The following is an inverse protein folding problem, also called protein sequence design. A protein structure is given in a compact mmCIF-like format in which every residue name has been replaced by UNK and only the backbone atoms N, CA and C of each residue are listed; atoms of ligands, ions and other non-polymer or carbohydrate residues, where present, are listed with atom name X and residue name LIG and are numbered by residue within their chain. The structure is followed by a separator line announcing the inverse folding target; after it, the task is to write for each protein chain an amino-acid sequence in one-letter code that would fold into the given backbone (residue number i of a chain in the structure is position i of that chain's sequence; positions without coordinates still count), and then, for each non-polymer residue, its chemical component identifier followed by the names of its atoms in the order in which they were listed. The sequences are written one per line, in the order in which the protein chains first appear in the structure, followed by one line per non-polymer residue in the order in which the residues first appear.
data_IF_516885423013
#
_entry.id   IF_516885423013
#
_cell.length_a   1.000
_cell.length_b   1.000
_cell.length_c   1.000
_cell.angle_alpha   90.00
_cell.angle_beta   90.00
_cell.angle_gamma   90.00
#
_symmetry.space_group_name_H-M   'P 1'
#
loop_
_entity.id
_entity.type
_entity.pdbx_description
1 polymer ?
#
# COMPACT_ATOMS: atom_id res chain seq x y z
N UNK A 1 -40.99 4.10 13.35
CA UNK A 1 -39.80 4.79 13.97
C UNK A 1 -38.65 3.97 14.80
N UNK A 2 -36.99 4.59 15.48
CA UNK A 2 -36.55 4.13 15.73
C UNK A 2 -36.16 5.27 17.03
N UNK A 3 -36.01 4.85 17.78
CA UNK A 3 -35.58 5.47 19.54
C UNK A 3 -34.50 4.92 20.27
N UNK A 4 -33.45 5.71 20.20
CA UNK A 4 -32.56 5.05 21.47
C UNK A 4 -32.00 5.67 22.68
N UNK A 5 -32.09 4.65 23.89
CA UNK A 5 -32.32 5.75 25.15
C UNK A 5 -30.68 4.95 25.69
N UNK A 6 -29.99 5.86 26.63
CA UNK A 6 -29.20 4.95 27.80
C UNK A 6 -29.92 3.63 28.83
N UNK A 7 -28.99 2.94 29.07
CA UNK A 7 -29.40 1.75 30.04
C UNK A 7 -29.96 2.60 31.14
N UNK A 8 -31.26 2.03 31.69
CA UNK A 8 -31.77 1.85 32.92
C UNK A 8 -31.85 0.26 33.97
N UNK A 9 -31.78 0.52 34.98
CA UNK A 9 -31.74 -0.35 35.92
C UNK A 9 -32.97 -1.11 35.71
N UNK A 10 -33.99 -0.81 34.92
CA UNK A 10 -35.82 -1.32 34.73
C UNK A 10 -35.58 -1.93 33.26
N UNK A 11 -33.94 -1.60 32.65
CA UNK A 11 -33.95 -2.10 30.99
C UNK A 11 -32.69 -3.08 30.88
N UNK A 12 -32.36 -3.25 32.34
CA UNK A 12 -31.09 -4.70 32.31
C UNK A 12 -31.14 -5.60 31.70
N UNK A 13 -32.59 -6.04 31.69
CA UNK A 13 -33.05 -7.59 31.26
C UNK A 13 -32.98 -7.53 30.28
N UNK A 14 -33.43 -5.92 29.48
CA UNK A 14 -33.26 -6.35 27.66
C UNK A 14 -32.04 -6.17 27.56
N UNK A 15 -31.17 -5.60 27.84
CA UNK A 15 -29.45 -5.53 27.47
C UNK A 15 -28.91 -6.87 27.73
N UNK A 16 -29.23 -7.21 28.35
CA UNK A 16 -29.22 -9.12 29.01
C UNK A 16 -29.26 -10.26 27.87
N UNK A 17 -30.46 -9.38 27.71
CA UNK A 17 -31.49 -10.75 26.23
C UNK A 17 -30.37 -10.35 24.96
N UNK A 18 -30.31 -9.71 24.89
CA UNK A 18 -29.74 -8.71 23.58
C UNK A 18 -28.09 -9.27 23.35
N UNK A 19 -27.02 -8.91 24.52
CA UNK A 19 -25.97 -9.28 24.76
C UNK A 19 -25.53 -10.60 24.44
N UNK A 20 -26.70 -11.98 25.13
CA UNK A 20 -26.55 -12.91 25.06
C UNK A 20 -27.01 -13.59 23.14
N UNK A 21 -27.85 -12.92 23.09
CA UNK A 21 -27.88 -12.64 21.50
C UNK A 21 -26.85 -12.63 20.31
N UNK A 22 -26.22 -11.53 20.82
CA UNK A 22 -25.11 -11.28 20.10
C UNK A 22 -23.82 -12.25 20.10
N UNK A 23 -23.40 -12.82 21.07
CA UNK A 23 -22.73 -13.92 21.15
C UNK A 23 -22.95 -15.18 20.81
N UNK A 24 -24.45 -15.70 20.81
CA UNK A 24 -24.79 -16.58 19.94
C UNK A 24 -24.51 -16.21 18.29
N UNK A 25 -24.71 -14.91 17.61
CA UNK A 25 -24.47 -14.86 16.29
C UNK A 25 -23.24 -14.91 16.23
N UNK A 26 -22.72 -14.27 16.93
CA UNK A 26 -20.80 -14.04 16.59
C UNK A 26 -20.32 -15.47 16.29
N UNK A 27 -20.31 -16.43 17.42
CA UNK A 27 -19.88 -17.72 18.19
C UNK A 27 -20.09 -18.42 16.57
N UNK A 28 -21.41 -18.48 16.40
CA UNK A 28 -22.52 -18.93 15.04
C UNK A 28 -20.99 -18.61 13.69
N UNK A 29 -21.31 -18.11 13.55
CA UNK A 29 -20.19 -16.92 12.46
C UNK A 29 -18.67 -17.97 12.78
N UNK A 30 -18.62 -18.07 14.11
CA UNK A 30 -17.32 -19.09 14.28
C UNK A 30 -16.84 -20.40 14.20
N UNK A 31 -17.57 -20.85 13.75
CA UNK A 31 -18.32 -22.43 13.64
C UNK A 31 -18.41 -22.95 14.92
N UNK A 32 -18.92 -22.14 16.44
CA UNK A 32 -19.10 -22.78 17.16
C UNK A 32 -20.05 -23.38 17.51
N UNK A 33 -21.09 -24.51 17.65
CA UNK A 33 -22.37 -25.24 17.54
C UNK A 33 -23.29 -25.09 18.89
N UNK A 34 -22.22 -24.97 20.28
CA UNK A 34 -22.76 -24.90 21.74
C UNK A 34 -22.47 -23.64 21.97
N UNK A 35 -23.02 -22.80 22.81
CA UNK A 35 -22.82 -21.60 23.24
C UNK A 35 -23.31 -22.11 24.78
N UNK A 36 -22.97 -21.37 25.83
CA UNK A 36 -23.55 -21.25 27.07
C UNK A 36 -24.34 -20.07 27.25
N UNK A 37 -25.01 -20.06 27.12
CA UNK A 37 -25.91 -18.17 27.42
C UNK A 37 -26.00 -18.07 28.63
N UNK A 38 -25.97 -18.59 29.77
CA UNK A 38 -26.16 -18.03 30.98
C UNK A 38 -24.58 -17.49 31.31
N UNK A 39 -23.78 -17.73 31.02
CA UNK A 39 -22.56 -16.87 30.86
C UNK A 39 -22.25 -15.69 30.80
N UNK A 40 -23.03 -15.33 29.50
CA UNK A 40 -22.83 -13.88 28.86
C UNK A 40 -23.90 -13.27 29.38
N UNK A 41 -24.88 -14.03 30.56
CA UNK A 41 -26.00 -13.28 30.89
C UNK A 41 -25.90 -12.49 32.02
N UNK A 42 -24.58 -13.20 32.90
CA UNK A 42 -24.05 -13.07 33.70
C UNK A 42 -22.92 -11.80 33.42
N UNK A 43 -22.37 -12.17 32.61
CA UNK A 43 -21.59 -11.31 32.19
C UNK A 43 -22.47 -9.60 31.87
N UNK A 44 -23.61 -9.67 30.67
CA UNK A 44 -23.57 -8.60 31.04
C UNK A 44 -24.35 -7.90 32.27
N UNK A 45 -24.84 -8.24 32.95
CA UNK A 45 -24.93 -7.86 34.25
C UNK A 45 -23.69 -7.09 35.22
N UNK A 46 -23.01 -7.94 34.87
CA UNK A 46 -21.77 -7.45 35.86
C UNK A 46 -21.07 -5.81 34.87
N UNK A 47 -21.35 -5.95 33.52
CA UNK A 47 -20.92 -5.02 32.75
C UNK A 47 -22.39 -3.86 32.98
N UNK A 48 -23.16 -4.02 32.95
CA UNK A 48 -24.26 -2.98 33.24
C UNK A 48 -24.67 -2.63 34.41
N UNK A 49 -23.64 -2.52 35.61
CA UNK A 49 -23.09 -2.24 36.96
C UNK A 49 -22.06 -1.24 37.35
N UNK A 50 -20.97 -1.70 35.55
CA UNK A 50 -19.91 -1.65 36.03
C UNK A 50 -19.23 -0.25 35.82
N UNK A 51 -18.55 1.01 36.60
CA UNK A 51 -18.08 2.17 35.99
C UNK A 51 -17.46 2.01 34.46
N UNK A 52 -17.48 2.55 33.80
CA UNK A 52 -16.88 3.48 32.80
C UNK A 52 -17.70 2.43 31.34
N UNK A 53 -18.44 1.81 31.97
CA UNK A 53 -19.24 0.98 30.29
C UNK A 53 -20.49 1.57 30.39
N UNK A 54 -20.78 1.85 29.11
CA UNK A 54 -21.58 2.63 28.69
C UNK A 54 -22.42 2.10 27.50
N UNK A 55 -23.74 1.69 28.11
CA UNK A 55 -24.59 1.06 27.24
C UNK A 55 -26.13 2.08 26.50
N UNK A 56 -26.60 1.81 25.24
CA UNK A 56 -27.11 2.72 24.20
C UNK A 56 -28.10 1.38 23.88
N UNK A 57 -29.85 1.56 24.65
CA UNK A 57 -30.77 0.43 23.69
C UNK A 57 -31.59 1.24 22.77
N UNK A 58 -31.46 0.12 21.08
CA UNK A 58 -32.36 0.80 19.99
C UNK A 58 -33.66 -0.15 20.29
N UNK A 59 -34.94 0.79 20.37
CA UNK A 59 -36.33 0.17 20.14
C UNK A 59 -37.20 0.66 18.89
N UNK A 60 -37.23 -0.40 17.94
CA UNK A 60 -37.86 -0.53 16.82
C UNK A 60 -39.24 -0.42 17.11
N UNK A 61 -40.04 0.41 16.92
CA UNK A 61 -41.87 0.62 17.34
C UNK A 61 -41.91 0.24 18.47
N UNK A 62 -41.21 0.99 19.35
CA UNK A 62 -41.47 0.27 20.68
C UNK A 62 -40.83 -1.30 21.08
N UNK A 63 -40.62 -1.79 20.25
CA UNK A 63 -39.31 -3.34 20.36
C UNK A 63 -38.40 -3.39 20.44
N UNK A 64 -37.87 -3.88 21.82
CA UNK A 64 -36.10 -3.93 21.72
C UNK A 64 -35.61 -4.48 20.55
N UNK A 65 -34.64 -3.57 20.12
CA UNK A 65 -33.96 -4.07 18.35
C UNK A 65 -32.59 -3.95 18.56
N UNK A 66 -31.95 -3.80 19.33
CA UNK A 66 -30.22 -3.40 19.47
C UNK A 66 -29.75 -2.43 20.81
N UNK A 67 -28.50 -2.55 20.21
CA UNK A 67 -27.29 -1.83 21.59
C UNK A 67 -26.72 -1.67 20.92
N UNK A 68 -25.67 -0.33 22.04
CA UNK A 68 -24.47 -0.53 21.72
C UNK A 68 -23.47 -0.28 22.85
N UNK A 69 -22.51 -0.98 23.33
CA UNK A 69 -21.59 -1.04 24.24
C UNK A 69 -20.37 0.15 24.25
N UNK A 70 -20.03 0.45 25.04
CA UNK A 70 -19.13 1.76 24.91
C UNK A 70 -17.96 1.39 26.53
N UNK A 71 -16.93 0.95 25.95
CA UNK A 71 -16.00 1.26 27.33
C UNK A 71 -14.94 2.50 27.29
N UNK A 72 -14.87 3.20 28.26
CA UNK A 72 -14.36 4.19 28.69
C UNK A 72 -12.91 3.77 29.26
N UNK A 73 -11.92 3.93 29.14
CA UNK A 73 -10.58 3.52 29.64
C UNK A 73 -9.57 4.49 29.75
N UNK A 74 -9.31 5.35 30.91
CA UNK A 74 -8.38 6.27 30.89
C UNK A 74 -8.87 7.80 29.79
N UNK A 75 -9.56 7.99 29.66
CA UNK A 75 -10.64 9.08 28.96
C UNK A 75 -10.76 8.05 27.36
N UNK A 76 -9.99 7.34 27.12
CA UNK A 76 -10.61 6.81 25.57
C UNK A 76 -11.74 6.14 25.54
N UNK A 77 -12.42 6.28 24.65
CA UNK A 77 -13.66 5.40 24.58
C UNK A 77 -13.88 4.91 23.44
N UNK A 78 -14.21 3.28 23.64
CA UNK A 78 -13.87 2.39 23.30
C UNK A 78 -15.33 1.69 23.12
N UNK A 79 -16.21 1.81 21.46
CA UNK A 79 -17.40 0.56 21.06
C UNK A 79 -16.81 -0.64 21.12
N UNK A 80 -17.30 -1.47 21.65
CA UNK A 80 -16.59 -3.04 22.27
C UNK A 80 -17.64 -3.73 21.68
N UNK A 81 -19.08 -3.77 21.64
CA UNK A 81 -19.84 -4.39 20.35
C UNK A 81 -21.11 -3.23 20.59
N UNK A 82 -21.58 -3.38 19.13
CA UNK A 82 -22.62 -3.09 18.28
C UNK A 82 -23.48 -4.20 18.05
N UNK A 83 -24.77 -4.35 17.79
CA UNK A 83 -26.10 -5.53 17.76
C UNK A 83 -27.21 -5.08 17.07
N UNK A 84 -27.94 -5.20 16.37
CA UNK A 84 -28.97 -5.28 15.68
C UNK A 84 -29.71 -6.90 15.44
N UNK A 85 -30.86 -6.88 16.20
CA UNK A 85 -31.05 -8.54 15.63
C UNK A 85 -31.63 -8.73 14.48
N UNK A 86 -31.50 -10.05 13.96
CA UNK A 86 -31.17 -10.52 12.44
C UNK A 86 -32.86 -9.55 11.65
N UNK A 87 -33.80 -10.13 12.82
CA UNK A 87 -35.37 -9.47 12.31
C UNK A 87 -35.20 -7.72 11.91
N UNK A 88 -34.31 -7.14 12.70
CA UNK A 88 -34.31 -5.67 12.81
C UNK A 88 -33.60 -5.05 11.73
N UNK A 89 -33.01 -5.92 11.21
CA UNK A 89 -31.47 -5.16 10.53
C UNK A 89 -31.79 -4.61 9.13
N UNK A 90 -30.90 -3.75 8.24
CA UNK A 90 -31.02 -2.96 7.50
C UNK A 90 -32.23 -1.30 7.55
N UNK A 91 -32.43 -1.73 8.31
CA UNK A 91 -33.74 -0.46 8.73
C UNK A 91 -32.70 0.59 9.46
N UNK A 92 -31.80 0.90 9.41
CA UNK A 92 -31.20 2.07 9.85
C UNK A 92 -30.48 2.03 11.28
N UNK A 93 -31.04 0.85 12.48
CA UNK A 93 -30.81 1.01 13.61
C UNK A 93 -29.36 1.05 14.13
N UNK A 94 -28.84 0.02 13.55
CA UNK A 94 -27.52 0.60 13.99
C UNK A 94 -26.71 1.99 13.67
N UNK A 95 -26.96 2.32 12.65
CA UNK A 95 -26.57 3.72 12.61
C UNK A 95 -27.13 5.16 13.69
N UNK A 96 -28.34 4.67 13.62
CA UNK A 96 -28.89 5.50 14.57
C UNK A 96 -28.62 5.49 16.36
N UNK A 97 -27.79 3.67 16.45
CA UNK A 97 -27.35 3.78 17.67
C UNK A 97 -25.79 4.65 17.65
N UNK A 98 -25.17 4.14 16.37
CA UNK A 98 -23.57 5.14 16.08
C UNK A 98 -24.15 6.60 16.43
N UNK A 99 -24.62 7.61 15.61
CA UNK A 99 -25.12 8.80 15.94
C UNK A 99 -25.24 8.88 17.36
N UNK A 100 -26.18 8.50 18.20
CA UNK A 100 -26.40 8.62 19.17
C UNK A 100 -25.15 8.81 20.21
N UNK A 101 -24.36 7.56 19.75
CA UNK A 101 -23.22 7.43 21.07
C UNK A 101 -22.54 8.57 20.50
N UNK A 102 -21.90 8.49 19.16
CA UNK A 102 -21.45 10.16 18.77
C UNK A 102 -21.88 11.49 19.40
N UNK A 103 -23.05 11.83 19.27
CA UNK A 103 -23.30 12.61 20.16
C UNK A 103 -23.00 12.92 21.61
N UNK A 104 -23.36 11.97 22.38
CA UNK A 104 -23.43 11.48 23.80
C UNK A 104 -21.57 11.75 24.28
N UNK A 105 -20.73 11.26 23.38
CA UNK A 105 -19.60 11.54 23.61
C UNK A 105 -18.84 12.74 23.39
N UNK A 106 -19.30 13.42 22.03
CA UNK A 106 -19.15 14.98 22.07
C UNK A 106 -19.83 15.80 22.60
N UNK A 107 -20.92 15.31 23.99
CA UNK A 107 -20.98 16.33 24.95
C UNK A 107 -20.16 16.12 26.16
N UNK A 108 -19.11 15.05 25.64
CA UNK A 108 -18.23 15.22 27.42
C UNK A 108 -16.82 15.40 27.09
N UNK A 109 -16.54 16.05 25.98
CA UNK A 109 -15.84 17.19 25.67
C UNK A 109 -14.72 16.17 24.38
N UNK A 110 -14.89 14.99 24.30
CA UNK A 110 -14.40 13.98 23.36
C UNK A 110 -14.56 14.04 21.82
N UNK A 111 -13.46 13.94 21.11
CA UNK A 111 -13.82 14.22 19.97
C UNK A 111 -13.49 12.70 18.66
N UNK A 112 -13.13 11.50 19.81
CA UNK A 112 -12.98 10.54 18.60
C UNK A 112 -13.44 9.24 19.34
N UNK A 113 -13.55 8.35 19.01
CA UNK A 113 -14.70 6.98 19.58
C UNK A 113 -13.96 6.10 18.35
N UNK A 114 -13.05 4.73 18.82
CA UNK A 114 -12.60 3.78 18.88
C UNK A 114 -13.00 2.69 18.57
N UNK A 115 -12.96 1.87 17.83
CA UNK A 115 -13.32 0.10 17.25
C UNK A 115 -12.05 -0.42 17.10
N UNK A 116 -12.45 -1.65 17.06
CA UNK A 116 -11.55 -2.73 16.62
C UNK A 116 -12.52 -4.08 15.48
N UNK A 117 -12.05 -4.49 14.36
CA UNK A 117 -12.76 -5.19 13.33
C UNK A 117 -11.85 -6.32 12.91
N UNK A 118 -12.26 -7.65 12.93
CA UNK A 118 -11.60 -8.32 12.64
C UNK A 118 -10.82 -8.37 10.93
N UNK A 119 -9.88 -8.32 10.24
CA UNK A 119 -9.92 -8.47 8.90
C UNK A 119 -10.84 -9.34 8.22
N UNK A 120 -11.49 -10.23 8.50
CA UNK A 120 -12.42 -10.88 7.60
C UNK A 120 -13.84 -10.64 7.67
N UNK A 121 -14.25 -9.63 8.46
CA UNK A 121 -15.28 -9.17 8.50
C UNK A 121 -15.80 -8.42 7.40
N UNK A 122 -15.99 -8.08 6.23
CA UNK A 122 -15.67 -7.41 5.13
C UNK A 122 -17.03 -6.82 5.40
N UNK A 123 -17.97 -7.21 5.75
CA UNK A 123 -19.74 -6.52 5.88
C UNK A 123 -19.48 -5.45 7.27
N UNK A 124 -19.05 -5.60 8.19
CA UNK A 124 -18.30 -4.53 9.30
C UNK A 124 -17.84 -3.56 9.04
N UNK A 125 -16.45 -3.99 8.58
CA UNK A 125 -15.56 -2.97 7.73
C UNK A 125 -16.07 -2.24 7.29
N UNK A 126 -17.51 -2.62 5.76
CA UNK A 126 -17.77 -1.45 5.33
C UNK A 126 -19.31 -0.52 5.97
N UNK A 127 -19.59 -1.49 7.15
CA UNK A 127 -20.32 -0.92 8.09
C UNK A 127 -19.67 0.65 8.49
N UNK A 128 -18.61 0.13 9.04
CA UNK A 128 -18.03 1.39 10.13
C UNK A 128 -17.59 2.52 8.83
N UNK A 129 -17.19 2.28 7.60
CA UNK A 129 -16.40 2.90 6.67
C UNK A 129 -17.60 4.43 6.06
N UNK A 130 -19.16 3.05 6.19
CA UNK A 130 -20.05 4.04 6.08
C UNK A 130 -20.80 5.27 6.98
N UNK A 131 -20.22 4.26 7.89
CA UNK A 131 -20.38 5.33 9.25
C UNK A 131 -19.58 6.76 10.27
N UNK A 132 -18.47 6.70 8.70
CA UNK A 132 -17.87 7.66 8.89
C UNK A 132 -16.34 7.23 9.40
N UNK A 133 -16.23 6.30 9.88
CA UNK A 133 -14.83 5.75 11.03
C UNK A 133 -13.76 5.18 9.70
N UNK A 134 -12.97 6.40 9.36
CA UNK A 134 -11.99 6.13 7.91
C UNK A 134 -10.29 5.81 8.77
N UNK A 135 -10.55 6.75 9.39
CA UNK A 135 -9.14 6.92 10.11
C UNK A 135 -8.35 5.72 10.93
N UNK A 136 -7.38 4.89 10.12
CA UNK A 136 -7.03 3.50 10.69
C UNK A 136 -5.45 3.95 11.45
N UNK A 137 -5.87 3.63 13.22
CA UNK A 137 -5.23 4.57 13.93
C UNK A 137 -4.56 3.19 14.50
N UNK A 138 -4.55 1.79 14.45
CA UNK A 138 -3.58 0.87 15.39
C UNK A 138 -3.70 -0.12 14.65
N UNK A 139 -2.95 -1.08 14.38
CA UNK A 139 -2.75 -2.77 14.19
C UNK A 139 -2.42 -3.64 14.92
N UNK A 140 -3.47 -3.98 15.58
CA UNK A 140 -3.28 -5.68 16.28
C UNK A 140 -2.31 -6.40 16.00
N UNK A 141 -1.30 -7.09 16.56
CA UNK A 141 -0.67 -8.34 16.21
C UNK A 141 -0.89 -9.53 17.34
N UNK A 142 -1.20 -10.43 17.54
CA UNK A 142 -1.31 -11.64 17.79
C UNK A 142 -0.42 -12.78 17.66
N UNK A 143 0.24 -13.58 18.81
CA UNK A 143 0.93 -14.71 18.24
C UNK A 143 0.40 -15.47 19.23
N UNK A 144 0.15 -16.98 18.70
CA UNK A 144 -0.47 -18.20 19.10
C UNK A 144 0.82 -18.78 19.67
N UNK A 145 0.67 -18.90 21.04
CA UNK A 145 1.43 -19.43 22.34
C UNK A 145 1.54 -21.03 22.37
N UNK A 146 0.73 -22.00 21.74
CA UNK A 146 0.54 -23.62 21.55
C UNK A 146 0.24 -23.45 20.19
N UNK A 147 1.29 -24.54 19.60
CA UNK A 147 1.62 -25.07 18.15
C UNK A 147 -0.13 -25.57 17.82
N UNK A 148 -0.54 -25.10 16.72
CA UNK A 148 -1.48 -26.03 15.78
C UNK A 148 -2.80 -24.64 15.63
N UNK A 149 -2.66 -23.90 15.07
CA UNK A 149 -3.99 -23.74 14.56
C UNK A 149 -3.87 -23.52 12.80
N UNK A 150 -4.34 -24.00 11.85
CA UNK A 150 -4.18 -23.63 10.55
C UNK A 150 -5.03 -22.01 10.40
N UNK A 151 -3.88 -21.23 10.19
CA UNK A 151 -4.28 -19.37 9.84
C UNK A 151 -5.02 -19.57 8.05
N UNK A 152 -5.69 -18.22 8.38
CA UNK A 152 -5.91 -18.09 6.85
C UNK A 152 -5.25 -16.77 7.18
N UNK A 153 -4.44 -16.37 5.50
CA UNK A 153 -3.64 -15.79 5.54
C UNK A 153 -4.48 -14.10 4.17
N UNK A 154 -5.08 -12.94 5.02
CA UNK A 154 -5.73 -11.99 4.54
C UNK A 154 -4.50 -10.59 3.88
N UNK A 155 -4.50 -10.71 2.88
CA UNK A 155 -3.57 -9.19 2.73
C UNK A 155 -4.77 -7.78 2.68
N UNK A 156 -4.44 -7.34 3.89
CA UNK A 156 -5.64 -6.19 4.18
C UNK A 156 -4.56 -5.06 3.53
N UNK A 157 -4.52 -4.14 2.05
CA UNK A 157 -4.22 -3.43 1.54
C UNK A 157 -4.98 -3.16 0.31
N UNK A 158 -6.38 -3.30 -0.04
CA UNK A 158 -6.80 -3.10 -0.90
C UNK A 158 -7.58 -2.02 -1.19
N UNK A 159 -8.08 -1.50 0.04
CA UNK A 159 -8.91 -0.27 0.43
C UNK A 159 -8.07 1.05 1.44
N UNK A 160 -8.79 2.13 0.97
CA UNK A 160 -8.12 3.15 0.95
C UNK A 160 -8.51 3.70 2.35
N UNK A 161 -7.54 4.17 3.57
CA UNK A 161 -7.87 4.20 4.85
C UNK A 161 -6.78 5.95 4.99
N UNK A 162 -7.34 6.75 5.73
CA UNK A 162 -6.95 7.81 6.31
C UNK A 162 -6.19 7.35 7.49
N UNK A 163 -4.66 7.96 8.09
CA UNK A 163 -3.82 7.74 8.95
C UNK A 163 -3.21 9.06 9.40
N UNK A 164 -3.18 9.26 10.62
CA UNK A 164 -2.34 10.17 11.28
C UNK A 164 -1.11 11.01 10.53
N UNK A 165 -1.02 12.10 10.50
CA UNK A 165 -0.03 12.55 9.64
C UNK A 165 1.12 12.72 10.35
N UNK A 166 2.35 11.63 9.97
CA UNK A 166 3.82 11.84 10.86
C UNK A 166 4.33 12.75 10.55
N UNK A 167 4.08 13.32 12.01
CA UNK A 167 4.88 15.04 12.40
C UNK A 167 6.52 15.07 12.01
N UNK A 168 7.38 13.74 12.85
CA UNK A 168 8.66 13.56 12.90
C UNK A 168 9.26 12.48 12.22
N UNK A 169 9.87 12.78 10.86
CA UNK A 169 10.43 11.64 9.97
C UNK A 169 11.89 11.40 10.29
N UNK A 170 12.47 12.08 11.23
CA UNK A 170 13.90 12.36 11.38
C UNK A 170 14.68 10.85 11.14
N UNK A 171 14.03 9.46 11.53
CA UNK A 171 14.43 7.98 11.80
C UNK A 171 13.64 7.29 10.05
N UNK A 172 13.19 8.12 9.51
CA UNK A 172 12.46 7.38 8.56
C UNK A 172 13.46 7.23 7.33
N UNK A 173 13.90 5.62 7.00
CA UNK A 173 14.33 5.74 5.63
C UNK A 173 13.85 6.37 4.32
N UNK A 174 14.39 6.77 3.00
CA UNK A 174 14.11 7.72 2.27
C UNK A 174 13.14 6.48 1.23
N UNK A 175 12.54 5.53 1.62
CA UNK A 175 11.59 4.78 0.95
C UNK A 175 10.19 4.82 1.70
N UNK A 176 10.22 5.61 2.97
CA UNK A 176 9.29 5.69 3.92
C UNK A 176 8.47 7.18 3.81
N UNK A 177 9.80 8.01 3.29
CA UNK A 177 9.75 9.08 2.74
C UNK A 177 9.06 9.00 1.65
N UNK A 178 9.38 8.40 0.62
CA UNK A 178 8.74 8.70 -0.39
C UNK A 178 7.67 8.18 -0.88
N UNK A 179 7.06 6.96 0.20
CA UNK A 179 5.77 6.25 0.77
C UNK A 179 4.65 7.55 1.21
N UNK A 180 5.16 8.27 2.21
CA UNK A 180 4.50 9.55 2.75
C UNK A 180 4.15 10.28 1.60
N UNK A 181 5.74 11.05 0.62
CA UNK A 181 4.94 12.00 -0.30
C UNK A 181 3.39 11.25 -1.29
N UNK A 182 3.96 10.46 -1.63
CA UNK A 182 2.81 9.84 -2.47
C UNK A 182 1.74 9.58 -1.69
N UNK A 183 1.28 9.42 -0.49
CA UNK A 183 0.20 9.04 0.33
C UNK A 183 0.05 10.84 0.19
N UNK A 184 0.31 11.94 0.22
CA UNK A 184 -0.22 13.23 0.32
C UNK A 184 -0.39 13.89 -1.24
N UNK A 185 0.19 12.96 -2.17
CA UNK A 185 -0.06 13.81 -3.61
C UNK A 185 -1.81 12.49 -3.90
N UNK A 186 -1.39 11.04 -3.12
CA UNK A 186 -3.15 10.74 -3.54
C UNK A 186 -4.33 11.67 -2.71
N UNK A 187 -4.31 12.00 -1.74
CA UNK A 187 -4.76 13.09 -0.85
C UNK A 187 -5.48 14.39 -1.80
N UNK A 188 -4.47 14.73 -2.80
CA UNK A 188 -4.43 15.32 -3.34
C UNK A 188 -4.95 15.56 -4.86
N UNK A 189 -4.53 14.59 -5.46
CA UNK A 189 -5.14 14.18 -6.69
C UNK A 189 -6.12 13.59 -7.34
N UNK A 190 -7.44 13.20 -6.73
CA UNK A 190 -9.00 12.71 -6.94
C UNK A 190 -8.58 11.32 -7.84
N UNK A 191 -9.00 11.39 -9.33
CA UNK A 191 -9.32 10.69 -10.21
C UNK A 191 -8.04 9.50 -10.19
N UNK A 192 -7.03 10.26 -10.39
CA UNK A 192 -5.83 9.12 -10.55
C UNK A 192 -4.93 8.38 -9.24
N UNK A 193 -5.59 8.46 -8.55
CA UNK A 193 -5.56 7.80 -7.32
C UNK A 193 -5.44 6.11 -7.11
N UNK A 194 -5.82 5.49 -8.17
CA UNK A 194 -5.45 4.49 -8.52
C UNK A 194 -3.98 3.81 -8.94
N UNK A 195 -3.58 4.64 -9.78
CA UNK A 195 -2.33 4.33 -10.18
C UNK A 195 -0.71 4.61 -9.15
N UNK A 196 -1.83 5.46 -8.31
CA UNK A 196 -0.83 6.10 -7.00
C UNK A 196 -0.67 5.11 -5.73
N UNK A 197 -1.80 4.63 -6.22
CA UNK A 197 -2.11 3.35 -4.81
C UNK A 197 -1.17 1.62 -5.11
N UNK A 198 -1.25 1.38 -6.92
CA UNK A 198 -0.50 0.40 -7.26
C UNK A 198 0.54 0.61 -7.03
N UNK A 199 1.04 2.15 -7.61
CA UNK A 199 2.76 2.36 -7.06
C UNK A 199 2.84 2.81 -5.29
N UNK A 200 2.20 2.78 -4.73
CA UNK A 200 2.94 2.94 -3.39
C UNK A 200 2.49 0.59 -3.31
N UNK A 201 1.82 0.36 -3.09
CA UNK A 201 1.26 -0.96 -3.03
C UNK A 201 2.76 -1.96 -3.41
N UNK A 202 2.78 -1.41 -4.57
CA UNK A 202 4.52 -2.37 -4.75
C UNK A 202 5.59 -1.84 -4.59
N UNK A 203 5.69 -0.61 -4.60
CA UNK A 203 7.13 0.12 -3.34
C UNK A 203 6.79 -0.36 -1.98
N UNK A 204 5.45 -0.91 -1.31
CA UNK A 204 5.64 -1.25 -0.11
C UNK A 204 5.87 -2.74 0.00
N UNK A 205 5.13 -3.26 -0.80
CA UNK A 205 5.52 -5.19 -1.27
C UNK A 205 7.05 -5.08 -1.18
N UNK A 206 7.78 -4.74 -1.78
CA UNK A 206 9.45 -4.59 -2.02
C UNK A 206 10.20 -4.22 -0.56
N UNK A 207 9.48 -3.51 0.10
CA UNK A 207 10.21 -2.81 1.26
C UNK A 207 9.83 -4.45 2.42
N UNK A 208 8.98 -5.23 2.15
CA UNK A 208 8.48 -6.32 2.94
C UNK A 208 9.10 -7.80 2.77
N UNK A 209 9.73 -7.42 1.13
CA UNK A 209 10.01 -8.82 0.52
C UNK A 209 11.58 -8.90 1.30
N UNK A 210 12.12 -7.94 1.69
CA UNK A 210 13.50 -7.89 2.29
C UNK A 210 14.02 -9.26 3.49
N UNK A 211 12.32 -9.51 3.38
CA UNK A 211 12.31 -10.51 4.93
C UNK A 211 11.44 -12.37 4.04
N UNK A 212 10.96 -12.39 2.77
CA UNK A 212 10.56 -13.44 2.03
C UNK A 212 11.76 -13.76 1.31
N UNK A 213 12.28 -14.71 1.01
CA UNK A 213 12.88 -15.49 -0.11
C UNK A 213 12.14 -16.41 -0.85
N UNK A 214 10.91 -15.27 -1.12
CA UNK A 214 10.21 -15.95 -2.30
C UNK A 214 10.16 -15.56 -3.48
N UNK A 215 11.33 -16.49 -4.18
CA UNK A 215 10.85 -15.77 -5.97
C UNK A 215 9.94 -15.59 -6.94
N UNK A 216 10.06 -14.54 -7.02
CA UNK A 216 8.09 -14.15 -7.96
C UNK A 216 8.25 -12.67 -8.24
N UNK A 217 9.24 -11.81 -8.14
CA UNK A 217 9.01 -10.42 -8.89
C UNK A 217 10.37 -10.23 -9.86
N UNK A 218 9.99 -10.48 -10.99
CA UNK A 218 11.07 -10.55 -12.25
C UNK A 218 11.61 -9.09 -12.62
N UNK A 219 10.65 -8.17 -12.33
CA UNK A 219 11.35 -6.66 -12.56
C UNK A 219 12.14 -6.12 -11.27
N UNK A 220 12.22 -6.86 -9.83
CA UNK A 220 13.49 -6.72 -9.38
C UNK A 220 14.75 -7.28 -9.09
N UNK A 221 14.75 -8.24 -10.30
CA UNK A 221 16.07 -8.74 -10.82
C UNK A 221 16.43 -7.90 -11.54
N UNK A 222 15.56 -7.16 -12.90
CA UNK A 222 15.85 -6.43 -13.48
C UNK A 222 16.52 -5.01 -12.94
N UNK A 223 16.41 -4.84 -11.56
CA UNK A 223 16.54 -3.54 -11.13
C UNK A 223 18.62 -3.61 -10.51
N UNK A 224 18.23 -5.23 -9.81
CA UNK A 224 19.34 -5.66 -9.25
C UNK A 224 20.53 -6.12 -10.10
N UNK A 225 20.70 -6.53 -11.47
CA UNK A 225 21.03 -6.59 -12.28
C UNK A 225 21.70 -5.09 -13.21
N UNK A 226 20.93 -4.28 -13.06
CA UNK A 226 21.50 -2.99 -13.50
C UNK A 226 22.80 -2.25 -12.23
N UNK A 227 22.00 -2.40 -10.93
CA UNK A 227 22.73 -1.91 -9.65
C UNK A 227 24.09 -2.49 -9.53
N UNK A 228 24.41 -3.69 -10.15
CA UNK A 228 25.37 -4.95 -9.77
C UNK A 228 25.98 -4.31 -10.74
N UNK A 229 25.89 -3.63 -11.92
CA UNK A 229 26.97 -3.33 -12.89
C UNK A 229 27.31 -1.74 -12.99
N UNK A 230 26.12 -1.05 -12.55
CA UNK A 230 26.48 0.61 -13.65
C UNK A 230 26.95 1.32 -12.10
N UNK A 231 27.54 2.34 -12.57
CA UNK A 231 28.94 2.91 -12.09
C UNK A 231 29.10 4.17 -12.84
N UNK A 232 29.97 5.15 -12.05
CA UNK A 232 30.63 6.59 -12.47
C UNK A 232 28.99 7.54 -11.71
N UNK A 233 29.36 8.36 -13.59
CA UNK A 233 28.29 9.15 -14.13
C UNK A 233 27.54 8.21 -14.63
N UNK A 234 26.29 8.05 -14.69
CA UNK A 234 25.29 7.63 -15.11
C UNK A 234 24.02 8.37 -16.21
N UNK A 235 24.16 7.79 -16.98
CA UNK A 235 22.48 8.69 -17.72
C UNK A 235 21.62 7.13 -17.72
N UNK A 236 20.18 7.43 -17.35
CA UNK A 236 19.06 6.83 -17.44
C UNK A 236 17.75 7.48 -18.76
N UNK A 237 17.59 6.57 -19.07
CA UNK A 237 16.97 7.45 -20.30
C UNK A 237 15.46 6.29 -20.76
N UNK A 238 14.55 7.81 -19.86
CA UNK A 238 13.48 7.14 -20.24
C UNK A 238 12.83 6.83 -18.09
N UNK A 239 13.56 7.61 -17.50
CA UNK A 239 13.81 7.12 -15.94
C UNK A 239 12.28 6.97 -15.20
N UNK A 240 11.26 7.55 -16.07
CA UNK A 240 9.76 7.03 -15.42
C UNK A 240 9.50 7.66 -13.76
N UNK A 241 8.94 7.33 -12.95
CA UNK A 241 8.94 7.67 -11.90
C UNK A 241 10.11 7.88 -11.09
N UNK A 242 11.00 7.29 -11.26
CA UNK A 242 12.68 7.49 -10.88
C UNK A 242 12.56 5.97 -9.86
N UNK A 243 11.96 5.24 -10.05
CA UNK A 243 12.37 3.63 -9.20
C UNK A 243 13.31 3.33 -9.32
N UNK A 244 14.07 3.37 -10.34
CA UNK A 244 15.79 2.33 -10.36
C UNK A 244 16.44 4.01 -9.78
N UNK A 245 16.24 5.15 -10.29
CA UNK A 245 17.80 6.18 -10.33
C UNK A 245 16.94 6.22 -8.61
N UNK A 246 15.85 6.45 -7.91
CA UNK A 246 16.45 6.36 -6.14
C UNK A 246 17.18 5.44 -5.43
N UNK A 247 17.10 4.23 -5.87
CA UNK A 247 17.91 3.37 -5.55
C UNK A 247 19.12 3.45 -6.01
N UNK A 248 19.64 3.80 -7.01
CA UNK A 248 20.94 3.98 -7.83
C UNK A 248 21.74 4.57 -7.06
N UNK A 249 21.07 5.66 -7.03
CA UNK A 249 21.83 7.09 -6.21
C UNK A 249 22.78 6.40 -5.22
N UNK A 250 22.03 5.59 -3.97
CA UNK A 250 22.58 5.11 -2.75
C UNK A 250 23.91 3.84 -3.40
N UNK A 251 24.34 3.66 -4.86
CA UNK A 251 25.22 3.08 -4.77
C UNK A 251 26.69 3.57 -4.27
N UNK A 252 27.75 2.98 -3.45
CA UNK A 252 28.77 3.80 -3.89
C UNK A 252 29.52 3.57 -5.19
N UNK A 253 29.26 2.70 -5.77
CA UNK A 253 29.66 2.89 -7.24
C UNK A 253 29.36 4.43 -8.09
N UNK A 254 28.17 4.38 -7.47
CA UNK A 254 27.77 6.21 -8.30
C UNK A 254 27.96 7.61 -8.20
N UNK A 255 28.68 8.14 -8.93
CA UNK A 255 28.44 9.62 -8.68
C UNK A 255 27.41 10.68 -8.52
N UNK A 256 27.13 10.87 -9.73
CA UNK A 256 25.89 11.24 -10.16
C UNK A 256 25.37 10.83 -11.58
N UNK A 257 23.97 10.65 -11.39
CA UNK A 257 23.11 10.31 -12.09
C UNK A 257 21.87 11.49 -13.02
N UNK A 258 21.91 11.36 -14.49
CA UNK A 258 21.59 11.98 -15.10
C UNK A 258 20.42 11.20 -15.61
N UNK A 259 18.42 11.69 -15.44
CA UNK A 259 17.66 11.00 -15.43
C UNK A 259 16.72 12.09 -16.56
N UNK A 260 16.64 11.53 -17.85
CA UNK A 260 15.78 12.07 -18.99
C UNK A 260 14.23 11.50 -18.89
N UNK A 261 13.19 12.43 -18.56
CA UNK A 261 12.05 11.69 -18.86
C UNK A 261 11.02 12.92 -19.67
N UNK A 262 10.28 12.17 -20.73
CA UNK A 262 9.72 12.97 -21.35
C UNK A 262 8.52 13.65 -21.09
N UNK A 263 7.72 12.86 -20.41
CA UNK A 263 6.85 13.11 -19.73
C UNK A 263 6.80 13.89 -18.43
N UNK A 264 6.13 15.21 -18.77
CA UNK A 264 6.57 16.45 -18.18
C UNK A 264 5.62 15.98 -15.99
N UNK A 265 4.93 15.19 -16.43
CA UNK A 265 4.33 14.81 -14.93
C UNK A 265 5.19 14.11 -14.07
N UNK A 266 5.56 12.90 -14.40
CA UNK A 266 6.65 12.06 -14.11
C UNK A 266 7.93 12.92 -13.55
N UNK A 267 7.89 13.88 -14.59
CA UNK A 267 9.44 14.72 -14.47
C UNK A 267 9.93 15.37 -13.39
N UNK A 268 8.43 16.26 -13.12
CA UNK A 268 7.74 17.39 -11.68
C UNK A 268 7.48 16.50 -10.58
N UNK A 269 7.58 15.30 -10.95
CA UNK A 269 7.36 14.51 -9.75
C UNK A 269 8.43 14.31 -9.58
N UNK A 270 9.45 13.61 -10.18
CA UNK A 270 10.90 13.43 -9.44
C UNK A 270 11.62 14.45 -9.15
N UNK A 271 11.58 15.57 -9.33
CA UNK A 271 12.13 16.42 -8.88
C UNK A 271 11.26 17.05 -7.86
N UNK A 272 10.33 17.03 -7.02
CA UNK A 272 10.06 17.39 -6.02
C UNK A 272 10.16 16.07 -4.74
N UNK A 273 10.46 15.03 -5.25
CA UNK A 273 10.94 13.98 -4.51
C UNK A 273 12.26 14.32 -3.73
N UNK A 274 13.17 14.29 -4.95
CA UNK A 274 14.48 14.49 -4.78
C UNK A 274 15.00 15.67 -4.27
N UNK A 275 14.40 16.90 -4.12
CA UNK A 275 14.37 17.80 -3.04
C UNK A 275 14.32 17.95 -1.95
N UNK A 276 13.05 17.34 -1.62
CA UNK A 276 12.57 17.13 -0.20
C UNK A 276 13.33 16.14 0.47
N UNK A 277 13.91 15.17 0.06
CA UNK A 277 14.69 14.57 0.20
C UNK A 277 16.02 15.13 0.60
N UNK A 278 16.11 15.87 -0.27
CA UNK A 278 17.61 16.55 0.07
C UNK A 278 18.84 15.75 -1.09
N UNK A 279 18.48 14.95 -2.04
CA UNK A 279 19.32 14.33 -2.90
C UNK A 279 20.12 15.24 -3.70
N UNK A 280 21.19 15.13 -3.74
CA UNK A 280 22.49 16.27 -4.74
C UNK A 280 22.90 15.37 -5.63
N UNK A 281 23.31 14.27 -5.76
CA UNK A 281 23.77 13.08 -7.01
C UNK A 281 23.14 13.08 -7.85
N UNK A 282 21.16 13.64 -8.23
CA UNK A 282 20.59 13.26 -8.93
C UNK A 282 20.01 14.41 -9.95
N UNK A 283 20.41 14.52 -11.45
CA UNK A 283 19.85 15.72 -12.06
C UNK A 283 18.94 14.96 -13.20
N UNK A 284 17.47 15.50 -12.73
CA UNK A 284 16.30 15.02 -13.24
C UNK A 284 16.27 16.26 -14.44
N UNK A 285 15.96 15.84 -16.02
CA UNK A 285 15.84 16.53 -16.40
C UNK A 285 15.01 16.00 -17.89
N UNK A 286 13.78 17.33 -18.44
CA UNK A 286 12.37 16.98 -19.27
C UNK A 286 12.83 17.12 -20.48
N UNK A 287 13.39 15.96 -20.83
CA UNK A 287 13.89 15.81 -22.32
C UNK A 287 13.38 14.25 -23.24
N UNK A 288 13.46 14.72 -24.67
CA UNK A 288 13.24 13.36 -25.42
C UNK A 288 14.81 13.08 -25.66
N UNK A 289 15.04 11.80 -25.47
CA UNK A 289 16.48 11.13 -25.68
C UNK A 289 16.99 11.18 -26.95
N UNK A 290 16.74 11.27 -27.83
CA UNK A 290 17.22 11.75 -29.51
C UNK A 290 17.47 13.10 -29.93
N UNK A 291 16.44 13.72 -29.19
CA UNK A 291 16.56 15.41 -29.18
C UNK A 291 17.76 16.04 -28.19
N UNK A 292 17.69 14.80 -27.53
CA UNK A 292 18.43 15.98 -26.30
C UNK A 292 19.98 15.59 -25.74
N UNK A 293 20.70 16.94 -25.76
CA UNK A 293 22.28 16.82 -26.49
C UNK A 293 23.10 16.93 -24.90
N UNK A 294 24.20 16.54 -24.84
CA UNK A 294 24.92 16.89 -23.64
C UNK A 294 25.92 16.71 -23.97
N UNK A 295 27.11 17.92 -23.64
CA UNK A 295 28.96 17.87 -23.40
C UNK A 295 29.24 16.94 -22.70
N UNK A 296 28.69 16.43 -21.65
CA UNK A 296 28.88 15.40 -20.79
C UNK A 296 28.95 13.57 -21.30
N UNK A 297 30.28 12.86 -21.23
CA UNK A 297 30.06 11.65 -21.51
C UNK A 297 29.80 10.74 -19.95
N UNK A 298 29.51 9.60 -20.26
CA UNK A 298 29.02 8.76 -19.07
C UNK A 298 29.84 7.89 -19.17
N UNK A 299 30.09 6.99 -17.89
CA UNK A 299 30.25 5.66 -17.62
C UNK A 299 29.07 4.36 -17.22
N UNK A 300 28.13 4.92 -17.86
CA UNK A 300 27.22 3.82 -17.59
C UNK A 300 25.68 5.00 -17.88
N UNK A 301 25.32 4.00 -19.38
CA UNK A 301 24.09 4.80 -19.75
C UNK A 301 22.83 3.61 -20.05
N UNK A 302 21.58 3.78 -19.33
CA UNK A 302 20.92 2.40 -19.07
C UNK A 302 19.73 2.91 -19.53
N UNK A 303 19.42 1.76 -20.57
CA UNK A 303 18.03 1.67 -20.78
C UNK A 303 16.88 0.39 -20.21
N UNK A 304 16.09 0.49 -19.45
CA UNK A 304 15.48 -0.29 -18.34
C UNK A 304 13.44 -0.20 -19.17
N UNK A 305 13.71 -0.99 -19.54
CA UNK A 305 12.36 -1.47 -19.98
C UNK A 305 11.83 -0.61 -21.19
N UNK A 306 11.65 0.06 -22.00
CA UNK A 306 12.04 1.22 -22.85
C UNK A 306 11.93 0.72 -24.18
N UNK A 307 13.15 -0.36 -24.82
CA UNK A 307 13.69 -0.66 -26.09
C UNK A 307 12.25 -1.28 -26.48
N UNK A 308 11.45 -2.12 -25.95
CA UNK A 308 10.45 -2.85 -26.52
C UNK A 308 9.33 -2.22 -27.36
N UNK A 309 8.72 -0.97 -26.84
CA UNK A 309 7.90 -0.63 -27.57
C UNK A 309 8.51 0.64 -28.25
N UNK A 310 9.74 0.26 -29.03
CA UNK A 310 9.98 0.98 -29.88
C UNK A 310 10.82 0.29 -31.20
N UNK A 311 10.08 1.42 -32.31
CA UNK A 311 10.60 0.54 -33.93
C UNK A 311 11.90 0.36 -34.06
N UNK A 312 12.80 1.62 -33.38
CA UNK A 312 13.49 1.74 -34.51
C UNK A 312 14.84 2.30 -33.37
N UNK A 313 15.45 0.90 -33.24
CA UNK A 313 16.12 0.99 -32.09
C UNK A 313 17.83 1.33 -32.31
N UNK A 314 18.43 1.20 -33.48
CA UNK A 314 19.84 1.46 -33.93
C UNK A 314 19.83 3.05 -33.54
N UNK A 315 19.43 4.03 -33.46
CA UNK A 315 19.34 5.44 -33.25
C UNK A 315 19.59 6.02 -32.51
N UNK A 316 18.84 5.06 -30.82
CA UNK A 316 18.90 5.19 -30.05
C UNK A 316 20.42 4.36 -29.02
N UNK A 317 20.73 3.12 -29.78
CA UNK A 317 22.18 2.25 -29.34
C UNK A 317 23.31 3.52 -29.94
N UNK A 318 23.06 3.82 -30.99
CA UNK A 318 24.53 4.50 -31.97
C UNK A 318 24.44 5.84 -30.77
N UNK A 319 23.35 6.58 -30.62
CA UNK A 319 24.11 7.96 -29.78
C UNK A 319 23.95 7.73 -28.21
N UNK A 320 23.44 6.54 -27.78
CA UNK A 320 24.14 5.84 -26.52
C UNK A 320 25.69 5.72 -26.57
N UNK A 321 25.99 5.10 -27.24
CA UNK A 321 27.33 4.51 -27.56
C UNK A 321 28.29 5.25 -27.97
N UNK A 322 27.77 6.65 -28.75
CA UNK A 322 28.88 8.13 -28.80
C UNK A 322 29.23 9.06 -27.58
N UNK A 323 27.86 8.42 -26.48
CA UNK A 323 27.74 9.19 -24.96
C UNK A 323 28.70 8.70 -24.43
N UNK A 324 28.73 7.60 -24.50
CA UNK A 324 29.52 6.93 -23.73
C UNK A 324 31.36 7.47 -23.57
N UNK A 325 32.02 7.18 -22.12
CA UNK A 325 33.55 7.19 -21.67
C UNK A 325 34.47 6.27 -22.76
N UNK A 326 35.62 5.96 -22.69
CA UNK A 326 36.19 5.21 -23.73
C UNK A 326 36.10 3.64 -23.03
N UNK A 327 35.85 3.25 -21.68
CA UNK A 327 35.64 2.09 -20.54
C UNK A 327 33.90 1.83 -20.03
N UNK A 328 33.03 2.95 -21.04
CA UNK A 328 32.14 3.16 -20.49
C UNK A 328 30.91 1.88 -21.44
N UNK A 329 29.97 1.63 -20.48
CA UNK A 329 29.08 0.79 -20.88
C UNK A 329 27.70 1.29 -21.08
N UNK A 330 26.81 0.33 -22.07
CA UNK A 330 25.19 0.59 -21.83
C UNK A 330 24.73 -1.10 -21.38
N UNK A 331 23.75 -0.42 -19.87
CA UNK A 331 23.27 -1.59 -19.64
C UNK A 331 21.64 -0.93 -19.72
N UNK A 332 21.15 -2.45 -20.96
CA UNK A 332 20.20 -3.02 -20.89
C UNK A 332 18.94 -4.05 -20.40
N UNK A 333 18.00 -3.60 -19.34
CA UNK A 333 17.25 -4.64 -18.83
C UNK A 333 15.48 -4.42 -19.51
N UNK A 334 15.49 -5.19 -20.27
CA UNK A 334 14.03 -5.45 -20.70
C UNK A 334 13.72 -6.80 -21.15
N UNK A 335 12.17 -6.80 -21.80
CA UNK A 335 11.97 -8.12 -22.12
C UNK A 335 11.96 -8.32 -23.57
N UNK A 336 11.84 -9.84 -24.20
CA UNK A 336 11.60 -9.62 -25.44
C UNK A 336 10.54 -10.08 -25.88
N UNK A 337 9.93 -8.85 -26.40
CA UNK A 337 8.85 -8.82 -26.97
C UNK A 337 9.30 -7.90 -28.76
N UNK A 338 8.36 -8.00 -29.91
CA UNK A 338 8.78 -7.63 -30.97
C UNK A 338 10.00 -7.78 -31.60
N UNK A 339 10.50 -8.75 -31.36
CA UNK A 339 12.44 -9.66 -31.50
C UNK A 339 13.06 -8.55 -30.90
N UNK A 340 13.06 -7.48 -29.71
CA UNK A 340 13.75 -7.00 -29.32
C UNK A 340 15.59 -7.45 -29.24
N UNK A 341 15.39 -8.49 -29.13
CA UNK A 341 16.69 -9.32 -28.88
C UNK A 341 17.23 -9.44 -29.95
N UNK A 342 16.92 -10.24 -31.04
CA UNK A 342 17.39 -10.00 -32.58
C UNK A 342 17.69 -9.06 -33.23
N UNK A 343 16.97 -7.68 -32.65
CA UNK A 343 17.06 -6.24 -33.29
C UNK A 343 18.80 -5.91 -32.63
N UNK A 344 18.83 -6.15 -31.49
CA UNK A 344 19.92 -5.89 -30.04
C UNK A 344 21.25 -6.16 -31.05
N UNK A 345 21.26 -7.77 -30.88
CA UNK A 345 22.30 -8.73 -32.01
C UNK A 345 22.94 -8.13 -33.20
N UNK A 346 21.65 -8.09 -34.17
CA UNK A 346 21.84 -7.26 -35.68
C UNK A 346 22.95 -6.27 -35.59
N UNK A 347 22.55 -5.27 -34.19
CA UNK A 347 22.93 -3.92 -34.00
C UNK A 347 24.87 -4.02 -33.68
N UNK A 348 24.83 -5.16 -32.84
CA UNK A 348 25.95 -5.45 -32.46
C UNK A 348 27.16 -6.06 -32.77
N UNK A 349 26.44 -6.89 -33.94
CA UNK A 349 27.38 -7.42 -34.56
C UNK A 349 28.07 -6.53 -35.92
N UNK A 350 26.86 -5.85 -35.95
CA UNK A 350 26.97 -4.84 -37.62
C UNK A 350 27.96 -3.79 -37.36
N UNK A 351 28.60 -3.69 -35.68
CA UNK A 351 29.63 -2.74 -35.26
C UNK A 351 30.95 -3.70 -34.39
N UNK A 352 30.33 -4.72 -34.61
CA UNK A 352 31.26 -5.76 -33.98
C UNK A 352 32.03 -5.47 -32.34
N UNK A 353 30.84 -4.89 -31.94
CA UNK A 353 30.84 -4.81 -30.39
C UNK A 353 29.81 -5.97 -29.39
N UNK A 354 30.82 -6.27 -28.34
CA UNK A 354 31.17 -7.22 -27.54
C UNK A 354 29.91 -7.40 -26.81
N UNK A 355 29.09 -8.39 -26.70
CA UNK A 355 27.58 -8.02 -25.28
C UNK A 355 27.90 -9.58 -24.80
N UNK A 356 27.46 -9.38 -23.49
CA UNK A 356 27.35 -10.29 -22.38
C UNK A 356 25.78 -10.00 -22.25
N UNK A 357 25.20 -11.05 -22.17
CA UNK A 357 24.16 -11.58 -21.96
C UNK A 357 23.66 -12.42 -20.53
N UNK A 358 22.48 -11.92 -20.18
CA UNK A 358 21.93 -13.11 -18.69
C UNK A 358 20.87 -13.26 -19.16
N UNK A 359 20.02 -14.14 -18.93
CA UNK A 359 18.46 -14.66 -19.38
C UNK A 359 17.98 -14.61 -17.58
N UNK A 360 16.87 -13.73 -17.70
CA UNK A 360 16.10 -14.29 -16.09
C UNK A 360 14.94 -14.93 -16.18
N UNK A 361 14.01 -14.56 -15.06
CA UNK A 361 12.10 -15.28 -15.15
C UNK A 361 11.68 -14.99 -15.87
N UNK A 362 10.85 -16.41 -17.05
CA UNK A 362 9.11 -16.10 -17.47
C UNK A 362 8.19 -14.48 -16.89
N UNK A 363 7.86 -13.94 -17.52
CA UNK A 363 6.98 -12.82 -17.03
C UNK A 363 5.67 -12.98 -18.35
N UNK A 364 4.49 -12.57 -17.75
CA UNK A 364 3.35 -11.91 -18.63
C UNK A 364 3.91 -10.76 -18.80
N UNK A 365 3.88 -10.13 -19.78
CA UNK A 365 3.91 -8.31 -20.47
C UNK A 365 3.01 -8.45 -21.49
N UNK A 366 2.07 -7.61 -21.48
CA UNK A 366 1.14 -7.24 -22.58
C UNK A 366 0.26 -8.47 -23.27
N UNK A 367 0.12 -9.69 -21.89
CA UNK A 367 -1.00 -10.40 -22.11
C UNK A 367 -0.04 -11.50 -23.00
N UNK A 368 1.21 -11.69 -23.11
CA UNK A 368 2.04 -12.63 -23.97
C UNK A 368 3.24 -13.11 -22.70
N UNK A 369 3.62 -14.32 -22.74
CA UNK A 369 4.70 -14.75 -21.74
C UNK A 369 6.12 -14.57 -22.42
N UNK A 370 6.46 -13.66 -21.82
CA UNK A 370 8.02 -13.66 -21.71
C UNK A 370 9.34 -13.65 -21.45
N UNK A 371 10.31 -13.88 -22.01
CA UNK A 371 11.56 -13.64 -20.73
C UNK A 371 11.85 -12.36 -20.84
N UNK A 372 12.24 -11.66 -19.33
CA UNK A 372 13.18 -10.26 -18.88
C UNK A 372 14.57 -10.86 -19.68
N UNK A 373 15.63 -10.54 -19.96
CA UNK A 373 16.98 -10.37 -20.10
C UNK A 373 18.01 -9.03 -19.27
N UNK A 374 18.90 -9.46 -19.76
CA UNK A 374 20.18 -8.35 -19.27
C UNK A 374 20.81 -7.74 -20.59
N UNK A 375 21.57 -7.05 -20.69
CA UNK A 375 22.46 -6.90 -22.14
C UNK A 375 23.68 -5.94 -20.83
N UNK A 376 24.52 -5.99 -21.05
CA UNK A 376 25.97 -5.35 -21.14
C UNK A 376 26.60 -5.28 -22.35
N UNK A 377 26.83 -3.91 -22.66
CA UNK A 377 27.79 -3.91 -24.17
C UNK A 377 28.25 -2.50 -23.34
N UNK A 378 29.79 -3.35 -23.72
CA UNK A 378 30.68 -2.47 -23.84
C UNK A 378 31.09 -1.41 -25.33
N UNK A 379 31.79 -0.40 -24.35
CA UNK A 379 32.42 0.71 -25.76
C UNK A 379 33.99 0.36 -25.79
#
# INVERSE_FOLDING_TARGET
MITVTPLKTNTISIFTRLYSSFWRDYRKKQGIKKVNLKEYEVEAREIAQKMGHIIYLAFYNQNPAGFIHIHEIEGVYWIKEIYTEPKYRRKGIALELVKFAEKEILKRGETNLYLMVTPWDKQAINFWRKAGYTLLNTIELTKTLKEERENDVVEIIGDLWDIYEVKNTSSFKPVELMLMEALKDVKNAGIEKEKILKFLLWSMMHLLDSSKKNKESSEYDRFIKIMEHAEGRALDVGSGQGELVFLLQRSNKIQEIFALEKNEIYFRWCQRVSKRLGIKNIHFLNAEFLKWESKRRFDTIIFSYILHDLEEIDEFLDKAFEMLNESGKILISDIDLNNLKAKLTLWADSRNVKISIEEGVRIISHGTETKWFFWKIGK
#
